data_IF_474991341179
#
_entry.id   IF_474991341179
#
_cell.length_a   1.000
_cell.length_b   1.000
_cell.length_c   1.000
_cell.angle_alpha   90.00
_cell.angle_beta   90.00
_cell.angle_gamma   90.00
#
_symmetry.space_group_name_H-M   'P 1'
#
loop_
_entity.id
_entity.type
_entity.pdbx_description
1 polymer ?
#
# COMPACT_ATOMS: atom_id res chain seq x y z
N UNK A 1 -28.86 3.46 11.06
CA UNK A 1 -28.34 3.07 12.35
C UNK A 1 -26.74 2.68 12.44
N UNK A 2 -26.36 3.24 14.06
CA UNK A 2 -25.26 3.05 13.92
C UNK A 2 -24.56 1.90 14.20
N UNK A 3 -23.87 1.54 12.80
CA UNK A 3 -23.07 -0.19 12.89
C UNK A 3 -22.14 -0.81 13.89
N UNK A 4 -21.65 0.47 14.46
CA UNK A 4 -20.41 0.27 15.21
C UNK A 4 -19.20 0.00 14.61
N UNK A 5 -19.06 0.33 13.54
CA UNK A 5 -18.05 -0.01 12.54
C UNK A 5 -17.01 1.05 12.10
N UNK A 6 -16.18 1.56 11.90
CA UNK A 6 -15.32 2.31 11.49
C UNK A 6 -15.71 2.18 10.09
N UNK A 7 -14.85 3.55 9.70
CA UNK A 7 -15.04 3.84 7.97
C UNK A 7 -13.93 2.70 7.05
N UNK A 8 -12.95 2.93 7.75
CA UNK A 8 -11.72 2.09 7.77
C UNK A 8 -10.55 2.05 8.82
N UNK A 9 -9.54 1.13 8.73
CA UNK A 9 -8.25 1.16 9.37
C UNK A 9 -7.12 1.33 8.50
N UNK A 10 -6.83 2.56 8.71
CA UNK A 10 -5.35 2.54 8.22
C UNK A 10 -4.42 2.57 8.96
N UNK A 11 -3.33 1.42 7.88
CA UNK A 11 -2.02 0.87 9.00
C UNK A 11 -0.89 2.02 8.49
N UNK A 12 -1.00 2.96 8.86
CA UNK A 12 0.18 4.40 8.97
C UNK A 12 1.29 4.17 9.35
N UNK A 13 1.39 3.31 10.67
CA UNK A 13 2.99 2.37 11.11
C UNK A 13 3.37 1.41 10.65
N UNK A 14 2.54 0.54 9.70
CA UNK A 14 3.39 -0.46 9.20
C UNK A 14 4.33 0.06 8.28
N UNK A 15 5.57 -0.83 8.15
CA UNK A 15 6.75 -0.59 7.18
C UNK A 15 6.64 1.16 6.42
N UNK A 16 6.95 1.20 5.45
CA UNK A 16 6.53 2.46 4.51
C UNK A 16 5.52 3.00 4.49
N UNK A 17 4.25 2.70 5.21
CA UNK A 17 2.73 3.20 4.47
C UNK A 17 2.90 5.18 4.89
N UNK A 18 3.36 5.61 5.57
CA UNK A 18 3.35 6.69 5.91
C UNK A 18 4.40 7.79 4.99
N UNK A 19 5.15 6.92 4.13
CA UNK A 19 6.42 7.69 3.85
C UNK A 19 5.55 7.71 2.19
N UNK A 20 4.68 6.68 2.08
CA UNK A 20 4.25 6.55 0.20
C UNK A 20 2.97 7.32 0.28
N UNK A 21 2.21 7.75 1.71
CA UNK A 21 0.83 8.46 1.71
C UNK A 21 1.78 9.70 1.60
N UNK A 22 2.69 10.32 2.24
CA UNK A 22 3.66 11.25 2.09
C UNK A 22 3.91 11.60 0.81
N UNK A 23 4.69 10.74 0.23
CA UNK A 23 4.99 11.02 -1.17
C UNK A 23 3.60 11.21 -2.73
N UNK A 24 2.55 10.92 -1.77
CA UNK A 24 1.24 11.61 -2.64
C UNK A 24 0.85 12.61 -2.55
N UNK A 25 1.37 13.39 -1.59
CA UNK A 25 1.39 14.68 -1.32
C UNK A 25 1.99 15.30 -1.88
N UNK A 26 3.67 14.75 -2.70
CA UNK A 26 4.37 15.30 -3.24
C UNK A 26 5.87 15.68 -2.08
N UNK A 27 5.48 15.17 -0.91
CA UNK A 27 6.46 15.12 0.15
C UNK A 27 7.37 13.98 -0.25
N UNK A 28 8.30 13.88 -0.16
CA UNK A 28 9.90 12.94 -0.84
C UNK A 28 10.97 13.38 -0.29
N UNK A 29 11.29 14.49 0.37
CA UNK A 29 12.94 14.63 0.63
C UNK A 29 12.66 15.17 2.06
N UNK A 30 13.60 15.15 2.88
CA UNK A 30 14.08 15.85 4.23
C UNK A 30 13.11 16.83 4.37
N UNK A 31 13.35 17.94 3.63
CA UNK A 31 13.41 19.38 3.43
C UNK A 31 11.80 19.67 3.13
N UNK A 32 10.72 18.47 2.56
CA UNK A 32 9.46 19.22 2.52
C UNK A 32 8.65 18.41 3.43
N UNK A 33 9.63 17.77 4.57
CA UNK A 33 8.38 17.29 5.59
C UNK A 33 7.57 18.80 6.81
N UNK A 34 8.31 19.91 6.83
CA UNK A 34 7.27 20.81 7.50
C UNK A 34 6.32 21.11 6.10
N UNK A 35 5.99 20.62 5.07
CA UNK A 35 4.55 20.35 4.22
C UNK A 35 3.93 19.30 5.01
N UNK A 36 4.60 18.37 5.49
CA UNK A 36 3.91 17.13 5.91
C UNK A 36 2.71 17.62 7.35
N UNK A 37 2.58 18.59 7.70
CA UNK A 37 1.78 19.04 8.91
C UNK A 37 0.41 18.78 8.15
N UNK A 38 -0.29 19.59 7.33
CA UNK A 38 -1.36 18.44 7.04
C UNK A 38 -2.16 17.40 6.91
N UNK A 39 -1.18 16.51 6.35
CA UNK A 39 -1.65 14.84 6.72
C UNK A 39 -1.05 14.64 8.14
N UNK A 40 -0.28 14.77 8.41
CA UNK A 40 -0.39 14.32 10.03
C UNK A 40 -1.23 14.66 10.90
N UNK A 41 -1.70 16.01 10.72
CA UNK A 41 -3.23 16.78 11.37
C UNK A 41 -3.96 16.04 11.18
N UNK A 42 -4.50 15.94 9.71
CA UNK A 42 -5.79 15.01 9.14
C UNK A 42 -5.50 13.70 10.01
N UNK A 43 -4.56 12.65 10.20
CA UNK A 43 -4.78 11.70 10.59
C UNK A 43 -4.87 11.65 12.02
N UNK A 44 -4.53 12.82 12.59
CA UNK A 44 -4.77 13.14 14.44
C UNK A 44 -5.95 13.21 14.47
N UNK A 45 -6.58 13.92 13.57
CA UNK A 45 -7.63 14.23 13.31
C UNK A 45 -8.81 13.09 13.91
N UNK A 46 -8.98 12.39 13.11
CA UNK A 46 -9.30 11.28 12.67
C UNK A 46 -9.24 10.46 13.74
N UNK A 47 -7.84 10.05 14.47
CA UNK A 47 -7.85 9.31 15.58
C UNK A 47 -8.52 10.20 16.88
N UNK A 48 -8.04 11.33 17.02
CA UNK A 48 -9.14 12.10 18.57
C UNK A 48 -10.16 12.22 18.28
N UNK A 49 -10.73 11.98 17.11
CA UNK A 49 -12.59 12.30 16.68
C UNK A 49 -13.05 10.85 17.07
N UNK A 50 -12.31 9.57 16.91
CA UNK A 50 -12.57 8.73 17.17
C UNK A 50 -13.25 7.64 15.53
N UNK A 51 -12.60 8.37 14.70
CA UNK A 51 -13.15 7.84 13.27
C UNK A 51 -12.38 7.14 12.88
N UNK A 52 -11.08 6.51 13.11
CA UNK A 52 -10.52 5.41 12.81
C UNK A 52 -10.27 4.78 14.47
N UNK A 53 -9.94 3.66 14.29
CA UNK A 53 -9.89 2.98 15.36
C UNK A 53 -8.67 2.43 16.21
N UNK A 54 -8.28 2.95 17.43
CA UNK A 54 -7.15 2.79 18.33
C UNK A 54 -5.83 1.97 17.25
N UNK A 55 -6.23 1.11 17.57
CA UNK A 55 -5.34 0.04 16.85
C UNK A 55 -4.49 0.38 15.25
N UNK A 56 -5.05 1.47 14.83
CA UNK A 56 -4.64 1.79 13.59
C UNK A 56 -3.31 2.36 14.00
N UNK A 57 -2.25 2.89 15.13
CA UNK A 57 -1.02 3.20 14.95
C UNK A 57 -0.21 1.65 15.50
N UNK A 58 -1.18 0.66 15.61
CA UNK A 58 -0.45 -0.78 15.55
C UNK A 58 -0.73 -2.11 14.26
N UNK A 59 -1.89 -1.98 14.51
CA UNK A 59 -2.15 -3.11 13.27
C UNK A 59 -1.09 -2.54 11.69
N UNK A 60 -1.18 -3.91 11.51
CA UNK A 60 -1.01 -4.95 10.00
C UNK A 60 -1.99 -4.67 9.25
N UNK A 61 -1.49 -4.71 7.84
CA UNK A 61 -2.52 -4.80 6.75
C UNK A 61 -3.28 -6.28 6.96
N UNK A 62 -2.27 -7.06 7.69
CA UNK A 62 -3.10 -8.75 7.51
C UNK A 62 -3.72 -8.56 8.58
N UNK A 63 -4.16 -7.96 9.60
CA UNK A 63 -4.42 -7.58 11.02
C UNK A 63 -5.90 -5.84 10.28
N UNK A 64 -5.05 -5.51 9.86
CA UNK A 64 -6.64 -4.61 9.26
C UNK A 64 -7.62 -5.92 7.64
N UNK A 65 -7.18 -6.37 7.29
CA UNK A 65 -8.26 -7.22 6.65
C UNK A 65 -8.91 -8.20 7.51
N UNK A 66 -8.40 -8.97 8.79
CA UNK A 66 -9.06 -9.01 9.56
C UNK A 66 -10.63 -8.74 10.19
N UNK A 67 -10.43 -7.48 10.63
CA UNK A 67 -11.03 -6.48 10.73
C UNK A 67 -12.20 -5.96 9.81
N UNK A 68 -11.61 -5.99 8.74
CA UNK A 68 -12.79 -6.19 7.41
C UNK A 68 -13.90 -7.37 7.31
N UNK A 69 -12.88 -8.34 7.62
CA UNK A 69 -13.77 -9.78 7.02
C UNK A 69 -15.01 -10.18 8.88
N UNK A 70 -14.03 -8.96 9.77
CA UNK A 70 -14.78 -9.18 11.02
C UNK A 70 -16.49 -8.63 10.94
N UNK A 71 -16.18 -7.51 9.84
CA UNK A 71 -17.52 -6.76 9.48
C UNK A 71 -17.03 -5.27 10.63
N UNK A 72 -15.89 -4.99 11.17
CA UNK A 72 -15.87 -3.80 11.81
C UNK A 72 -15.24 -2.63 11.01
N UNK A 73 -15.01 -3.02 9.79
CA UNK A 73 -14.42 -1.60 9.03
C UNK A 73 -15.01 -1.64 7.92
N UNK A 74 -15.73 -0.76 6.85
CA UNK A 74 -16.73 -0.12 5.72
C UNK A 74 -15.02 -0.49 4.84
N UNK A 75 -14.40 0.11 4.54
CA UNK A 75 -12.97 0.12 3.11
C UNK A 75 -12.29 -0.51 3.35
N UNK A 76 -11.44 -1.13 2.77
CA UNK A 76 -9.80 -2.12 3.16
C UNK A 76 -9.45 -2.02 1.56
N UNK A 77 -8.37 -1.40 2.06
CA UNK A 77 -7.56 -1.15 1.09
C UNK A 77 -6.32 -2.42 0.56
N UNK A 78 -6.88 -3.15 -0.21
CA UNK A 78 -5.79 -4.63 -0.95
C UNK A 78 -5.99 -4.68 -2.32
N UNK A 79 -5.31 -5.75 -2.93
CA UNK A 79 -5.40 -5.97 -4.03
C UNK A 79 -6.83 -7.45 -4.31
N UNK A 80 -6.77 -7.76 -5.92
CA UNK A 80 -7.64 -8.18 -6.08
C UNK A 80 -7.39 -10.19 -5.78
N UNK A 81 -6.28 -10.02 -5.04
CA UNK A 81 -5.87 -11.58 -4.71
C UNK A 81 -6.50 -11.78 -2.99
N UNK A 82 -7.05 -10.47 -2.55
CA UNK A 82 -7.65 -10.63 -1.31
C UNK A 82 -9.12 -11.16 -1.11
N UNK A 83 -9.49 -10.91 -2.10
CA UNK A 83 -11.10 -11.24 -2.72
C UNK A 83 -11.03 -12.84 -2.12
N UNK A 84 -9.95 -13.77 -3.35
CA UNK A 84 -10.33 -15.37 -2.54
C UNK A 84 -10.09 -15.37 -0.94
N UNK A 85 -9.55 -14.71 -0.22
CA UNK A 85 -9.29 -14.80 1.22
C UNK A 85 -10.75 -14.57 2.03
N UNK A 86 -11.26 -13.49 1.05
CA UNK A 86 -12.46 -12.86 2.03
C UNK A 86 -13.40 -14.14 1.28
N UNK A 87 -13.88 -14.50 0.47
CA UNK A 87 -14.69 -15.48 -0.10
C UNK A 87 -14.64 -16.73 0.93
N UNK A 88 -13.95 -17.43 1.23
CA UNK A 88 -13.39 -18.22 1.82
C UNK A 88 -13.77 -17.77 3.51
N UNK A 89 -13.31 -17.59 4.07
CA UNK A 89 -13.45 -16.84 5.57
C UNK A 89 -14.39 -15.97 6.01
N UNK A 90 -14.98 -15.08 5.21
CA UNK A 90 -16.11 -14.15 5.40
C UNK A 90 -17.20 -14.37 4.09
N UNK A 91 -17.63 -15.41 3.76
CA UNK A 91 -18.42 -15.36 2.83
C UNK A 91 -19.72 -14.64 2.39
N UNK A 92 -20.52 -13.86 4.18
CA UNK A 92 -21.69 -12.89 4.24
C UNK A 92 -20.97 -11.26 4.13
N UNK A 93 -19.44 -11.13 4.19
CA UNK A 93 -19.09 -10.18 3.72
C UNK A 93 -18.59 -10.11 2.50
N UNK A 94 -17.84 -10.97 2.01
CA UNK A 94 -17.89 -11.30 0.68
C UNK A 94 -18.60 -10.38 -0.43
N UNK A 95 -20.21 -11.19 0.17
CA UNK A 95 -21.49 -10.85 -0.73
C UNK A 95 -21.63 -9.82 -0.63
N UNK A 96 -21.25 -8.72 0.76
CA UNK A 96 -21.99 -7.27 0.02
C UNK A 96 -20.35 -6.70 -0.41
N UNK A 97 -19.73 -7.38 -1.01
CA UNK A 97 -18.84 -5.98 -0.83
C UNK A 97 -18.51 -6.22 -2.40
N UNK A 98 -18.08 -4.71 -2.45
CA UNK A 98 -17.84 -4.43 -3.75
C UNK A 98 -16.40 -3.53 -4.04
N UNK A 99 -16.03 -3.37 -5.17
CA UNK A 99 -14.39 -2.43 -5.91
C UNK A 99 -14.57 -1.40 -6.58
N UNK A 100 -13.82 -0.87 -6.14
CA UNK A 100 -13.79 0.69 -6.13
C UNK A 100 -12.14 1.33 -6.70
N UNK A 101 -12.20 2.28 -7.51
CA UNK A 101 -10.63 2.50 -7.63
C UNK A 101 -9.39 3.19 -6.65
N UNK A 102 -8.19 3.34 -6.20
CA UNK A 102 -7.75 3.22 -5.21
C UNK A 102 -7.73 4.80 -4.45
N UNK A 103 -8.31 5.54 -3.60
CA UNK A 103 -8.34 6.94 -3.67
C UNK A 103 -6.85 7.20 -3.78
N UNK A 104 -6.71 8.53 -4.63
CA UNK A 104 -5.96 9.52 -5.19
C UNK A 104 -5.45 10.38 -3.80
N UNK A 105 -4.25 10.73 -3.78
CA UNK A 105 -3.85 12.30 -3.62
C UNK A 105 -3.96 13.15 -4.21
N UNK A 106 -3.07 14.80 -3.76
CA UNK A 106 -3.50 15.62 -4.81
C UNK A 106 -2.91 15.76 -5.86
N UNK A 107 -1.38 14.10 -5.84
CA UNK A 107 -0.70 14.56 -6.90
C UNK A 107 -1.52 13.30 -8.45
N UNK A 108 -2.36 12.80 -7.82
CA UNK A 108 -2.86 11.94 -8.76
C UNK A 108 -2.43 10.86 -9.11
N UNK A 109 -1.25 10.33 -8.63
CA UNK A 109 -0.96 8.93 -8.18
C UNK A 109 -1.33 7.83 -7.50
N UNK A 110 -1.23 6.90 -8.38
CA UNK A 110 -1.39 5.76 -7.14
C UNK A 110 -0.07 4.98 -6.63
N UNK A 111 -0.08 4.20 -5.97
CA UNK A 111 0.96 3.33 -5.36
C UNK A 111 0.96 1.79 -5.57
N UNK A 112 2.30 1.28 -5.67
CA UNK A 112 1.93 -0.62 -6.41
C UNK A 112 3.31 -0.91 -5.77
N UNK A 113 3.19 -2.40 -5.20
CA UNK A 113 4.06 -3.16 -5.05
C UNK A 113 4.54 -3.66 -6.23
N UNK A 114 6.25 -3.84 -6.26
CA UNK A 114 6.63 -4.58 -7.65
C UNK A 114 7.29 -5.86 -7.07
N UNK A 115 6.93 -6.97 -7.21
CA UNK A 115 7.61 -8.53 -6.55
C UNK A 115 8.74 -8.19 -8.00
N UNK A 116 10.29 -8.61 -7.39
CA UNK A 116 10.94 -8.76 -8.23
C UNK A 116 11.72 -10.49 -8.25
N UNK A 117 12.13 -11.26 -9.27
CA UNK A 117 13.00 -12.23 -9.38
C UNK A 117 14.77 -11.56 -8.94
N UNK A 118 15.37 -12.10 -7.80
CA UNK A 118 16.68 -11.17 -7.80
C UNK A 118 17.78 -13.00 -7.56
N UNK A 119 18.80 -12.59 -8.38
CA UNK A 119 20.19 -13.70 -8.79
C UNK A 119 21.13 -13.12 -7.78
N UNK A 120 21.18 -13.90 -6.48
CA UNK A 120 22.46 -13.68 -5.57
C UNK A 120 23.77 -13.14 -6.32
N UNK A 121 24.66 -12.37 -5.97
CA UNK A 121 25.87 -12.16 -6.80
C UNK A 121 26.81 -13.12 -6.74
N UNK A 122 26.54 -14.61 -5.96
CA UNK A 122 27.50 -15.39 -5.40
C UNK A 122 26.98 -16.77 -5.80
N UNK A 123 25.47 -16.52 -6.85
CA UNK A 123 25.23 -17.80 -7.43
C UNK A 123 26.37 -18.52 -8.48
N UNK A 124 26.10 -20.02 -8.58
CA UNK A 124 26.89 -20.68 -9.50
C UNK A 124 26.75 -20.68 -10.81
N UNK A 125 25.18 -20.50 -10.97
CA UNK A 125 24.84 -21.31 -11.96
C UNK A 125 23.76 -19.38 -12.91
N UNK A 126 24.65 -18.61 -12.44
CA UNK A 126 23.90 -17.44 -13.36
C UNK A 126 23.30 -17.29 -14.32
N UNK A 127 23.73 -17.56 -15.55
CA UNK A 127 22.55 -17.63 -16.65
C UNK A 127 21.55 -18.37 -16.73
N UNK A 128 21.86 -19.60 -16.67
CA UNK A 128 20.51 -20.65 -15.93
C UNK A 128 19.45 -19.63 -15.18
N UNK A 129 19.50 -19.45 -13.99
CA UNK A 129 18.29 -18.71 -13.29
C UNK A 129 18.56 -17.48 -13.80
N UNK A 130 18.68 -16.54 -14.96
CA UNK A 130 18.18 -15.61 -15.71
C UNK A 130 17.42 -16.21 -16.63
N UNK A 131 17.73 -16.84 -17.25
CA UNK A 131 17.15 -17.88 -18.49
C UNK A 131 15.72 -18.16 -17.32
N UNK A 132 15.86 -19.06 -16.55
CA UNK A 132 14.40 -19.12 -15.94
C UNK A 132 13.69 -18.04 -15.25
N UNK A 133 14.33 -16.96 -14.73
CA UNK A 133 13.59 -15.48 -14.67
C UNK A 133 13.05 -15.06 -15.82
N UNK A 134 13.81 -15.16 -16.97
CA UNK A 134 13.24 -14.74 -18.54
C UNK A 134 12.19 -15.32 -18.58
N UNK A 135 11.71 -16.66 -18.25
CA UNK A 135 10.91 -17.75 -18.58
C UNK A 135 9.58 -17.39 -17.82
N UNK A 136 9.78 -17.62 -16.54
CA UNK A 136 8.44 -17.47 -15.66
C UNK A 136 8.31 -15.63 -16.00
N UNK A 137 8.68 -14.66 -16.18
CA UNK A 137 8.30 -13.46 -16.67
C UNK A 137 8.16 -13.03 -18.17
N UNK A 138 7.97 -14.18 -19.32
CA UNK A 138 7.79 -14.06 -20.23
C UNK A 138 6.31 -13.59 -20.61
N UNK A 139 5.64 -13.04 -21.41
CA UNK A 139 4.13 -12.95 -21.57
C UNK A 139 3.37 -14.21 -21.43
N UNK A 140 3.09 -15.46 -21.89
CA UNK A 140 2.60 -16.45 -21.46
C UNK A 140 2.22 -17.04 -20.11
N UNK A 141 3.57 -17.47 -19.38
CA UNK A 141 3.62 -17.67 -18.24
C UNK A 141 2.81 -16.30 -17.26
N UNK A 142 3.55 -14.92 -17.23
CA UNK A 142 2.52 -13.95 -16.66
C UNK A 142 1.30 -13.84 -16.58
N UNK A 143 0.63 -14.53 -17.78
CA UNK A 143 -1.08 -14.38 -18.08
C UNK A 143 -1.53 -15.61 -17.36
N UNK A 144 -0.59 -16.67 -17.51
CA UNK A 144 -1.10 -18.23 -16.87
C UNK A 144 -1.11 -17.57 -15.15
N UNK A 145 0.31 -17.39 -14.25
CA UNK A 145 0.27 -16.73 -13.61
C UNK A 145 -1.00 -15.87 -12.46
N UNK A 146 -0.97 -15.10 -13.49
CA UNK A 146 -2.39 -14.29 -13.49
C UNK A 146 -3.87 -14.47 -13.09
N UNK A 147 -3.89 -15.55 -14.07
CA UNK A 147 -5.11 -16.23 -14.01
C UNK A 147 -5.96 -16.84 -12.95
N UNK A 148 -4.39 -17.40 -12.42
CA UNK A 148 -4.75 -18.52 -11.12
C UNK A 148 -4.56 -17.58 -9.72
N UNK A 149 -3.88 -16.73 -9.78
CA UNK A 149 -3.51 -15.72 -8.65
C UNK A 149 -4.45 -14.51 -8.50
N UNK A 150 -4.73 -13.64 -9.56
CA UNK A 150 -5.31 -12.83 -9.64
C UNK A 150 -4.27 -11.18 -9.33
N UNK A 151 -3.10 -11.93 -9.60
CA UNK A 151 -1.72 -10.80 -9.64
C UNK A 151 -2.11 -9.80 -11.28
N UNK A 152 -1.51 -9.35 -10.75
CA UNK A 152 -1.49 -8.09 -12.20
C UNK A 152 -0.01 -8.50 -12.65
N UNK A 153 0.30 -8.90 -14.09
CA UNK A 153 1.43 -9.16 -14.97
C UNK A 153 2.03 -7.88 -14.99
N UNK A 154 3.12 -7.80 -14.71
CA UNK A 154 4.69 -6.54 -15.52
C UNK A 154 4.77 -6.71 -16.71
N UNK A 155 4.66 -7.44 -17.55
CA UNK A 155 4.82 -7.52 -18.86
C UNK A 155 3.56 -6.36 -19.40
N UNK A 156 3.73 -5.78 -20.21
CA UNK A 156 3.21 -4.54 -20.57
C UNK A 156 2.26 -5.14 -22.01
N UNK A 157 2.67 -6.40 -22.33
CA UNK A 157 1.80 -6.93 -23.87
C UNK A 157 0.74 -7.49 -22.78
N UNK A 158 0.86 -8.25 -21.81
CA UNK A 158 0.09 -9.11 -21.24
C UNK A 158 -0.79 -8.10 -20.54
N UNK A 159 -1.20 -6.74 -20.25
CA UNK A 159 -2.21 -5.71 -19.76
C UNK A 159 -2.80 -5.39 -20.89
N UNK A 160 -2.85 -5.97 -21.83
CA UNK A 160 -3.60 -5.77 -23.32
C UNK A 160 -4.47 -6.94 -23.57
N UNK A 161 -4.40 -8.29 -22.86
CA UNK A 161 -5.16 -9.39 -23.07
C UNK A 161 -6.30 -9.07 -22.39
N UNK A 162 -7.56 -9.55 -23.10
CA UNK A 162 -8.80 -9.32 -22.74
C UNK A 162 -9.72 -9.61 -21.50
N UNK A 163 -8.57 -10.92 -20.41
CA UNK A 163 -8.67 -11.11 -19.16
C UNK A 163 -8.64 -9.82 -18.47
N UNK A 164 -7.93 -8.77 -18.76
CA UNK A 164 -7.69 -7.70 -18.09
C UNK A 164 -9.14 -6.73 -17.96
N UNK A 165 -9.86 -6.84 -19.26
CA UNK A 165 -11.10 -6.22 -19.14
C UNK A 165 -12.82 -6.82 -18.86
N UNK A 166 -12.42 -8.14 -18.26
CA UNK A 166 -13.69 -8.60 -17.89
C UNK A 166 -14.00 -8.61 -16.54
N UNK A 167 -15.53 -7.92 -16.49
CA UNK A 167 -15.99 -7.34 -15.56
C UNK A 167 -17.45 -8.22 -14.88
N UNK A 168 -17.27 -9.45 -15.53
CA UNK A 168 -18.38 -10.76 -14.87
C UNK A 168 -18.22 -10.94 -13.67
N UNK A 169 -17.45 -10.92 -12.81
CA UNK A 169 -17.05 -11.63 -11.15
C UNK A 169 -16.62 -10.70 -10.45
N UNK A 170 -16.30 -10.30 -9.40
CA UNK A 170 -16.05 -9.25 -8.47
C UNK A 170 -14.13 -9.56 -8.63
N UNK A 171 -13.73 -10.45 -8.45
CA UNK A 171 -12.48 -10.52 -8.93
C UNK A 171 -11.89 -10.35 -10.18
N UNK A 172 -12.45 -10.27 -11.24
CA UNK A 172 -12.45 -9.65 -12.41
C UNK A 172 -12.09 -8.00 -12.73
N UNK A 173 -13.37 -7.72 -11.96
CA UNK A 173 -13.80 -6.19 -12.03
C UNK A 173 -12.67 -5.52 -11.11
N UNK A 174 -12.04 -6.07 -9.61
CA UNK A 174 -10.71 -5.61 -9.18
C UNK A 174 -9.25 -5.38 -9.93
N UNK A 175 -10.00 -6.81 -10.76
CA UNK A 175 -8.15 -7.13 -11.80
C UNK A 175 -8.21 -5.66 -12.65
N UNK A 176 -9.79 -5.58 -13.64
CA UNK A 176 -9.59 -4.42 -14.37
C UNK A 176 -9.49 -3.18 -13.68
N UNK A 177 -10.43 -3.07 -13.08
CA UNK A 177 -9.91 -1.40 -12.44
C UNK A 177 -8.40 -1.61 -11.96
N UNK A 178 -7.63 -2.74 -11.28
CA UNK A 178 -6.06 -2.61 -11.08
C UNK A 178 -5.11 -2.50 -12.15
N UNK A 179 -5.84 -3.04 -13.22
CA UNK A 179 -4.78 -2.81 -14.12
C UNK A 179 -5.03 -1.67 -15.13
N UNK A 180 -6.34 -0.73 -15.03
CA UNK A 180 -6.46 0.53 -15.25
C UNK A 180 -5.83 1.27 -15.11
N UNK A 181 -5.27 1.26 -13.27
CA UNK A 181 -4.31 2.41 -12.74
C UNK A 181 -3.12 2.31 -12.49
N UNK A 182 -2.12 1.12 -13.30
CA UNK A 182 -1.02 0.91 -13.49
C UNK A 182 -0.46 1.98 -14.06
N UNK A 183 -0.96 2.79 -15.36
CA UNK A 183 -0.54 4.10 -15.99
C UNK A 183 -0.44 5.30 -15.17
N UNK A 184 -0.84 5.17 -14.14
CA UNK A 184 -0.76 6.43 -13.26
C UNK A 184 -0.22 5.79 -11.64
N UNK A 185 0.48 4.85 -11.93
CA UNK A 185 1.84 4.36 -10.82
C UNK A 185 3.35 5.79 -10.46
N UNK A 186 2.89 6.08 -9.54
CA UNK A 186 4.53 6.31 -8.85
C UNK A 186 5.36 5.61 -9.57
N UNK A 187 6.66 6.58 -9.77
CA UNK A 187 7.87 5.97 -9.39
C UNK A 187 8.29 5.18 -8.51
N UNK A 188 8.39 4.10 -7.95
CA UNK A 188 9.08 3.25 -6.90
C UNK A 188 10.17 4.81 -6.66
N UNK A 189 9.95 4.84 -4.94
CA UNK A 189 10.39 5.67 -4.54
C UNK A 189 12.25 4.70 -4.57
N UNK A 190 13.28 5.25 -5.11
CA UNK A 190 14.41 4.90 -5.11
C UNK A 190 14.96 4.50 -3.61
N UNK A 191 14.75 3.41 -3.32
CA UNK A 191 14.91 2.94 -1.47
C UNK A 191 16.47 3.72 -1.31
N UNK A 192 16.41 4.25 -0.03
CA UNK A 192 18.15 5.11 0.26
C UNK A 192 18.61 3.78 0.94
N UNK A 193 19.72 4.24 1.27
CA UNK A 193 20.69 2.59 2.07
C UNK A 193 20.14 2.43 3.37
N UNK A 194 19.97 3.79 3.76
CA UNK A 194 19.08 3.72 5.35
C UNK A 194 17.50 3.92 5.28
N UNK A 195 16.78 2.98 4.43
CA UNK A 195 14.91 3.23 4.44
C UNK A 195 14.42 2.35 5.72
N UNK A 196 15.14 1.93 5.84
CA UNK A 196 14.44 0.98 7.30
C UNK A 196 14.68 2.06 8.38
N UNK A 197 15.83 2.82 8.51
CA UNK A 197 15.67 3.81 9.54
C UNK A 197 15.02 4.57 9.19
N UNK A 198 14.60 5.50 8.27
CA UNK A 198 13.59 6.85 7.51
C UNK A 198 12.07 6.20 7.96
N UNK A 199 11.78 4.71 7.84
CA UNK A 199 10.21 4.00 8.28
C UNK A 199 10.46 4.40 9.32
N UNK A 200 11.22 3.91 10.12
CA UNK A 200 11.40 4.36 11.98
C UNK A 200 11.26 5.08 12.56
N UNK A 201 11.89 6.32 11.70
CA UNK A 201 11.46 7.77 12.46
C UNK A 201 10.46 7.95 11.75
N UNK A 202 9.62 8.28 10.73
CA UNK A 202 8.29 8.69 10.31
C UNK A 202 7.56 8.18 10.62
N UNK A 203 7.64 6.44 11.02
CA UNK A 203 6.01 6.00 12.18
C UNK A 203 6.18 6.56 13.26
N UNK A 204 7.61 6.88 14.17
CA UNK A 204 8.15 7.46 15.51
C UNK A 204 6.96 8.86 15.89
N UNK A 205 7.50 10.07 14.35
CA UNK A 205 6.69 10.90 14.38
C UNK A 205 5.12 10.89 14.18
N UNK A 206 4.47 9.56 13.58
CA UNK A 206 3.01 9.71 13.32
C UNK A 206 2.92 9.31 14.70
N UNK A 207 3.33 8.22 15.34
CA UNK A 207 2.92 7.74 16.98
C UNK A 207 2.69 8.60 18.12
N UNK A 208 3.88 10.11 17.14
CA UNK A 208 3.82 10.83 18.74
C UNK A 208 3.12 11.81 18.44
N UNK A 209 2.16 12.11 17.28
CA UNK A 209 1.57 13.09 17.15
C UNK A 209 -0.14 12.33 16.89
N UNK A 210 -0.44 10.84 16.40
CA UNK A 210 -1.55 10.82 16.97
C UNK A 210 -1.93 10.82 18.85
N UNK A 211 -1.04 10.30 19.57
CA UNK A 211 -0.80 9.83 20.75
C UNK A 211 -0.74 11.58 21.64
N UNK A 212 -0.54 12.74 20.59
CA UNK A 212 -1.04 14.00 21.22
C UNK A 212 0.15 14.27 22.64
N UNK A 213 1.29 13.64 22.15
CA UNK A 213 2.76 14.00 23.25
C UNK A 213 3.34 15.23 22.75
N UNK A 214 3.47 15.57 21.66
CA UNK A 214 3.79 16.78 21.25
C UNK A 214 3.02 17.46 20.35
N UNK A 215 3.20 19.15 20.14
CA UNK A 215 2.62 19.66 19.06
C UNK A 215 2.91 18.99 17.72
N UNK A 216 2.51 19.00 16.84
CA UNK A 216 2.70 18.58 15.69
C UNK A 216 4.11 18.45 14.49
N UNK A 217 3.80 20.55 14.66
CA UNK A 217 5.35 21.34 14.22
C UNK A 217 6.43 21.04 15.01
N UNK A 218 6.46 20.75 16.03
CA UNK A 218 7.56 20.27 16.95
C UNK A 218 7.97 18.85 16.37
N UNK A 219 7.11 17.81 16.40
CA UNK A 219 6.99 16.67 16.08
C UNK A 219 8.15 16.38 14.38
N UNK A 220 7.97 17.20 13.41
CA UNK A 220 7.49 17.54 12.32
C UNK A 220 9.24 17.93 12.12
N UNK A 221 9.51 19.42 12.88
CA UNK A 221 10.75 19.68 13.00
C UNK A 221 12.15 18.68 13.53
N UNK A 222 11.34 17.85 14.76
CA UNK A 222 12.65 17.03 15.32
C UNK A 222 12.52 16.11 13.87
N UNK A 223 11.73 15.83 13.39
CA UNK A 223 11.49 14.46 12.16
C UNK A 223 12.50 14.84 11.21
N UNK A 224 12.69 16.26 10.82
CA UNK A 224 13.61 16.89 9.23
C UNK A 224 15.06 16.53 10.22
N UNK A 225 15.59 16.88 11.36
CA UNK A 225 16.75 16.89 11.66
C UNK A 225 17.66 15.86 12.00
N UNK A 226 16.19 14.68 12.15
CA UNK A 226 16.82 13.06 12.59
C UNK A 226 17.18 12.43 10.90
N UNK A 227 16.35 13.23 9.72
CA UNK A 227 16.52 12.46 8.44
C UNK A 227 17.60 13.50 8.08
N UNK A 228 17.98 14.30 7.97
CA UNK A 228 18.99 14.91 7.49
C UNK A 228 20.30 14.56 8.29
N UNK A 229 20.34 14.17 9.76
CA UNK A 229 21.90 13.39 10.65
C UNK A 229 21.63 12.32 10.05
N UNK A 230 20.36 11.53 9.29
CA UNK A 230 20.89 10.03 8.36
C UNK A 230 21.42 10.18 7.18
N UNK A 231 20.86 11.75 6.46
CA UNK A 231 21.68 11.39 4.88
C UNK A 231 23.40 11.98 4.86
N UNK A 232 23.73 12.30 5.84
CA UNK A 232 25.37 12.58 5.89
C UNK A 232 26.53 10.96 6.26
#
# INVERSE_FOLDING_TARGET
ANTGAYAFLPTITENDTMVKILNKYGISEAEDYPKAQKVFEMFKDLYQKDLIPPESITFTHREALEQYMAGKIVFFQGGANFLTMIKENAPSVYEQTDVMEQIKGPVGQNDFSVMNFVIPLRAKYKKEALDFCLYLTNEQNQLELAKMTNVIGTNTNVLKNSFYNDNSALEAKARSISAKQINRITPQLKQKRNQKEINTLVNTAVQSTLLNKDSTESVLSKLQKDLEALAE
#
